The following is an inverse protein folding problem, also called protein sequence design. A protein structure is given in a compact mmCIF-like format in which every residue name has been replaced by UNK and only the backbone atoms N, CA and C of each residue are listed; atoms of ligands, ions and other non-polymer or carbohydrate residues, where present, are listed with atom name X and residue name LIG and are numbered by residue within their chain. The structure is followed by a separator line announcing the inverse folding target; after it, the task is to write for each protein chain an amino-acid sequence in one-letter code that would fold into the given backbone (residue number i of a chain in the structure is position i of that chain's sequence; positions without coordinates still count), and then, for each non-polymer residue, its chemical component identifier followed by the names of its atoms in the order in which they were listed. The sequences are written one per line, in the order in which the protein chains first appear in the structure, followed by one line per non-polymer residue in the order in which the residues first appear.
data_IF_026485208195
#
_entry.id   IF_026485208195
#
_cell.length_a   1.000
_cell.length_b   1.000
_cell.length_c   1.000
_cell.angle_alpha   90.00
_cell.angle_beta   90.00
_cell.angle_gamma   90.00
#
_symmetry.space_group_name_H-M   'P 1'
#
loop_
_entity.id
_entity.type
_entity.pdbx_description
1 polymer ?
#
# COMPACT_ATOMS: atom_id res chain seq x y z
N UNK A 1 -15.82 4.00 -1.93
CA UNK A 1 -15.53 2.60 -1.88
C UNK A 1 -14.09 2.55 -1.85
N UNK A 2 -13.87 1.70 -1.21
CA UNK A 2 -12.50 0.86 -0.60
C UNK A 2 -11.25 0.40 -1.45
N UNK A 3 -10.06 1.03 -1.67
CA UNK A 3 -9.31 1.08 -2.41
C UNK A 3 -8.79 -0.42 -1.91
N UNK A 4 -8.60 -1.40 -3.21
CA UNK A 4 -7.72 -2.45 -2.80
C UNK A 4 -6.75 -2.80 -3.89
N UNK A 5 -5.57 -3.42 -3.41
CA UNK A 5 -4.61 -3.69 -3.84
C UNK A 5 -3.57 -4.96 -4.40
N UNK A 6 -3.72 -5.63 -5.59
CA UNK A 6 -3.48 -7.02 -5.46
C UNK A 6 -1.83 -6.79 -5.70
N UNK A 7 -0.83 -7.67 -4.18
CA UNK A 7 0.43 -7.06 -3.63
C UNK A 7 0.77 -8.32 -2.89
N UNK A 8 1.91 -8.87 -3.22
CA UNK A 8 1.88 -10.38 -2.27
C UNK A 8 3.10 -9.17 -1.25
N UNK A 9 2.76 -10.17 -0.11
CA UNK A 9 3.09 -9.71 1.26
C UNK A 9 4.29 -10.56 1.76
N UNK A 10 5.91 -9.34 1.99
CA UNK A 10 6.73 -10.17 2.05
C UNK A 10 6.50 -10.90 3.49
N UNK A 11 6.29 -10.86 4.16
CA UNK A 11 5.70 -11.26 5.82
C UNK A 11 5.18 -12.55 5.71
N UNK A 12 3.77 -11.97 5.62
CA UNK A 12 2.48 -13.21 5.50
C UNK A 12 2.21 -13.97 4.12
N UNK A 13 2.67 -13.60 3.17
CA UNK A 13 2.21 -13.69 1.78
C UNK A 13 0.81 -13.22 1.22
N UNK A 14 0.09 -12.83 2.01
CA UNK A 14 -1.32 -12.04 1.34
C UNK A 14 -0.98 -11.04 0.31
N UNK A 15 -1.95 -11.68 -0.52
CA UNK A 15 -2.27 -10.68 -1.90
C UNK A 15 -2.84 -9.39 -2.12
N UNK A 16 -3.86 -9.35 -0.92
CA UNK A 16 -4.65 -8.35 -0.87
C UNK A 16 -4.47 -7.12 0.17
N UNK A 17 -3.83 -5.97 -0.34
CA UNK A 17 -4.17 -4.69 0.31
C UNK A 17 -5.05 -3.99 0.52
N UNK A 18 -5.46 -3.43 1.66
CA UNK A 18 -6.50 -2.18 1.78
C UNK A 18 -5.49 -0.66 1.65
N UNK A 19 -6.72 0.58 1.10
CA UNK A 19 -5.37 1.65 1.41
C UNK A 19 -6.23 1.89 2.79
N UNK A 20 -5.13 1.93 3.91
CA UNK A 20 -5.65 2.80 4.79
C UNK A 20 -5.95 4.24 4.88
N UNK A 21 -4.89 4.94 4.48
CA UNK A 21 -5.03 6.58 3.93
C UNK A 21 -4.48 6.91 2.64
N UNK A 22 -4.66 8.17 2.38
CA UNK A 22 -4.55 8.48 0.85
C UNK A 22 -3.96 10.41 1.41
N UNK A 23 -3.22 11.14 0.69
CA UNK A 23 -2.75 12.30 1.42
C UNK A 23 -2.06 12.60 -0.05
N UNK A 24 -2.46 13.99 -1.08
CA UNK A 24 -2.07 14.52 -1.97
C UNK A 24 -0.88 15.47 -1.67
N UNK A 25 0.03 14.90 -2.24
CA UNK A 25 1.19 16.10 -1.95
C UNK A 25 1.61 16.75 -3.43
N UNK A 26 2.52 17.86 -3.39
CA UNK A 26 3.05 18.26 -4.52
C UNK A 26 3.74 17.50 -5.69
N UNK A 27 4.20 15.92 -4.68
CA UNK A 27 5.23 15.30 -5.91
C UNK A 27 4.34 14.07 -6.14
N UNK A 28 2.59 13.95 -6.03
CA UNK A 28 1.50 13.33 -6.23
C UNK A 28 1.11 12.67 -5.07
N UNK A 29 0.17 11.67 -5.32
CA UNK A 29 -0.81 11.05 -4.19
C UNK A 29 -0.19 9.92 -3.69
N UNK A 30 -0.02 10.30 -2.44
CA UNK A 30 0.97 9.73 -1.30
C UNK A 30 -0.30 8.46 -0.81
N UNK A 31 -0.70 7.11 -1.31
CA UNK A 31 -1.35 6.21 -0.72
C UNK A 31 -1.05 5.24 0.65
N UNK A 32 -1.27 4.90 1.74
CA UNK A 32 -0.74 4.10 2.61
C UNK A 32 -1.04 2.82 2.09
N UNK A 33 -1.36 1.37 2.43
CA UNK A 33 -1.17 0.31 2.07
C UNK A 33 -1.28 -0.27 2.97
N UNK A 34 -1.59 -1.39 3.55
CA UNK A 34 -2.09 -1.90 5.07
C UNK A 34 -2.68 -3.48 4.43
N UNK A 35 -1.41 -4.46 4.87
CA UNK A 35 -1.84 -5.90 5.28
C UNK A 35 -3.21 -6.15 6.05
N UNK A 36 -3.94 -7.05 5.82
CA UNK A 36 -5.02 -7.50 6.83
C UNK A 36 -4.53 -8.33 7.91
N UNK A 37 -3.87 -9.37 7.30
CA UNK A 37 -3.42 -10.66 8.26
C UNK A 37 -1.62 -9.89 8.89
N UNK A 38 -0.98 -9.46 8.56
CA UNK A 38 0.20 -8.74 9.40
C UNK A 38 0.30 -7.30 9.14
N UNK A 39 1.11 -6.99 10.20
CA UNK A 39 1.19 -5.49 10.58
C UNK A 39 2.27 -4.94 8.80
N UNK A 40 2.42 -5.57 8.35
CA UNK A 40 2.92 -5.06 6.98
C UNK A 40 2.36 -3.69 6.24
N UNK A 41 3.10 -2.43 6.09
CA UNK A 41 2.53 -1.56 5.54
C UNK A 41 3.54 -0.78 4.62
N UNK A 42 2.88 -0.58 3.37
CA UNK A 42 3.92 0.15 2.60
C UNK A 42 3.40 1.36 1.66
N UNK A 43 4.00 2.46 1.50
CA UNK A 43 3.29 3.71 0.91
C UNK A 43 4.04 3.28 -0.74
N UNK A 44 2.67 3.84 -1.56
CA UNK A 44 3.07 4.31 -2.58
C UNK A 44 2.79 5.92 -2.96
N UNK A 45 3.59 6.21 -3.89
CA UNK A 45 3.66 7.57 -4.20
C UNK A 45 3.50 7.98 -5.43
N UNK A 46 2.68 8.07 -6.47
CA UNK A 46 2.24 7.69 -7.97
C UNK A 46 2.62 6.40 -7.96
N UNK A 47 3.65 6.38 -9.33
CA UNK A 47 4.32 5.07 -9.77
C UNK A 47 5.97 4.08 -8.62
N UNK A 48 6.05 5.15 -7.52
CA UNK A 48 7.25 4.82 -6.88
C UNK A 48 5.99 4.13 -5.50
N UNK A 49 6.56 2.94 -5.11
CA UNK A 49 6.27 2.36 -4.16
C UNK A 49 7.56 1.62 -2.97
N UNK A 50 7.45 1.65 -1.86
CA UNK A 50 8.34 1.32 -0.79
C UNK A 50 8.62 0.25 -0.70
N UNK A 51 7.65 -0.69 -1.25
CA UNK A 51 7.75 -2.25 -1.39
C UNK A 51 8.85 -3.02 -1.73
N UNK A 52 8.94 -2.26 -3.34
CA UNK A 52 10.20 -3.07 -3.86
C UNK A 52 11.35 -2.76 -3.48
N UNK A 53 12.35 -3.48 -2.53
CA UNK A 53 13.48 -2.86 -2.14
C UNK A 53 14.14 -4.50 -2.56
#
# INVERSE_FOLDING_TARGET
MAQELEHECPECGVKTFYRAASTSLHLGEKIKWHCPDCDYGFVQIGEIDSSAA
#
